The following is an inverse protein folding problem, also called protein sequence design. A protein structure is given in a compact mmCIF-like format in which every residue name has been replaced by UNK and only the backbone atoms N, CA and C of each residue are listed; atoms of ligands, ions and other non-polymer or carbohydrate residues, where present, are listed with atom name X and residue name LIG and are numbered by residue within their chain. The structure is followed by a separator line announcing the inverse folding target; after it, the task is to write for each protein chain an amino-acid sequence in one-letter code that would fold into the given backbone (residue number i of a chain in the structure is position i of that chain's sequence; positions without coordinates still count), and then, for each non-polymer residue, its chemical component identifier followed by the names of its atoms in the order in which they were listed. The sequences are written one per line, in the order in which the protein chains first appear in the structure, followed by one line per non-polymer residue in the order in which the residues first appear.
data_IF_253198026361
#
_entry.id   IF_253198026361
#
_cell.length_a   1.000
_cell.length_b   1.000
_cell.length_c   1.000
_cell.angle_alpha   90.00
_cell.angle_beta   90.00
_cell.angle_gamma   90.00
#
_symmetry.space_group_name_H-M   'P 1'
#
loop_
_entity.id
_entity.type
_entity.pdbx_description
1 polymer ?
#
# COMPACT_ATOMS: atom_id res chain seq x y z
N UNK A 1 14.05 -11.23 -6.02
CA UNK A 1 14.53 -9.91 -5.35
C UNK A 1 13.53 -9.24 -5.56
N UNK A 2 12.48 -8.37 -4.62
CA UNK A 2 11.50 -7.64 -5.06
C UNK A 2 11.77 -6.35 -5.12
N UNK A 3 11.49 -5.28 -6.22
CA UNK A 3 11.66 -3.79 -6.55
C UNK A 3 10.80 -3.18 -6.20
N UNK A 4 11.53 -1.92 -6.30
CA UNK A 4 10.02 -0.52 -5.96
C UNK A 4 8.92 -0.56 -7.19
N UNK A 5 9.30 -1.12 -8.17
CA UNK A 5 8.51 -1.07 -9.61
C UNK A 5 7.58 -1.90 -9.25
N UNK A 6 7.92 -2.99 -8.43
CA UNK A 6 6.67 -4.33 -8.32
C UNK A 6 6.30 -4.11 -7.28
N UNK A 7 6.21 -3.26 -6.22
CA UNK A 7 4.92 -2.69 -5.43
C UNK A 7 4.25 -1.15 -5.86
N UNK A 8 5.22 -0.32 -6.71
CA UNK A 8 4.93 1.49 -6.87
C UNK A 8 3.17 1.28 -7.00
N UNK A 9 2.38 2.00 -6.74
CA UNK A 9 1.13 2.47 -7.46
C UNK A 9 1.63 3.17 -8.12
N UNK A 10 0.99 3.06 -9.68
CA UNK A 10 0.87 3.80 -10.97
C UNK A 10 0.17 5.07 -11.24
N UNK A 11 -0.99 4.89 -10.10
CA UNK A 11 -1.76 6.41 -10.17
C UNK A 11 -1.42 7.25 -9.34
N UNK A 12 -0.13 7.58 -9.43
CA UNK A 12 0.54 8.35 -8.56
C UNK A 12 -0.22 10.59 -9.23
N UNK A 13 -0.95 10.47 -8.13
CA UNK A 13 -1.21 12.49 -8.10
C UNK A 13 -0.39 13.08 -8.69
N UNK A 14 -0.80 13.99 -9.57
CA UNK A 14 0.11 15.08 -9.70
C UNK A 14 -0.41 16.23 -10.03
N UNK A 15 -0.05 17.50 -9.06
CA UNK A 15 0.10 18.70 -9.10
C UNK A 15 0.87 20.33 -9.62
N UNK A 16 0.29 21.22 -9.98
CA UNK A 16 1.31 22.23 -10.67
C UNK A 16 1.70 22.91 -9.21
N UNK A 17 3.05 23.11 -9.24
CA UNK A 17 3.43 24.05 -7.82
C UNK A 17 2.14 25.73 -7.84
N UNK A 18 2.06 25.88 -8.65
CA UNK A 18 1.29 27.38 -8.79
C UNK A 18 -0.47 27.17 -8.29
N UNK A 19 -0.60 25.95 -8.32
CA UNK A 19 -1.49 25.71 -7.89
C UNK A 19 -2.19 25.81 -6.17
N UNK A 20 -2.84 25.89 -5.74
CA UNK A 20 -3.19 26.50 -4.59
C UNK A 20 -3.74 25.18 -3.45
N UNK A 21 -3.20 25.44 -2.05
CA UNK A 21 -3.14 24.22 -1.50
C UNK A 21 -4.29 23.45 -1.17
N UNK A 22 -5.55 24.21 -1.26
CA UNK A 22 -6.86 24.15 -1.25
C UNK A 22 -7.68 23.24 -2.49
N UNK A 23 -7.43 23.63 -3.27
CA UNK A 23 -7.02 22.55 -4.74
C UNK A 23 -6.05 20.71 -4.70
N UNK A 24 -4.77 21.14 -4.04
CA UNK A 24 -4.08 20.48 -3.59
C UNK A 24 -5.01 19.37 -3.01
N UNK A 25 -5.68 19.78 -1.35
CA UNK A 25 -6.68 19.27 -1.06
C UNK A 25 -7.66 18.63 -1.36
N UNK A 26 -8.66 19.38 -1.96
CA UNK A 26 -9.88 18.54 -2.92
C UNK A 26 -9.30 17.28 -4.33
N UNK A 27 -7.70 17.04 -4.26
CA UNK A 27 -7.73 16.49 -5.71
C UNK A 27 -7.09 15.33 -4.87
N UNK A 28 -6.27 15.65 -3.61
CA UNK A 28 -6.02 14.29 -2.58
C UNK A 28 -7.33 13.38 -1.73
N UNK A 29 -8.51 14.36 -1.68
CA UNK A 29 -9.50 13.78 -1.44
C UNK A 29 -10.37 12.83 -2.82
N UNK A 30 -10.37 13.56 -3.88
CA UNK A 30 -11.26 13.03 -4.82
C UNK A 30 -10.19 11.51 -5.73
N UNK A 31 -8.72 11.32 -5.06
CA UNK A 31 -7.95 10.37 -5.51
C UNK A 31 -7.37 9.74 -4.48
N UNK A 32 -8.40 10.04 -3.01
CA UNK A 32 -8.25 9.10 -1.54
C UNK A 32 -6.38 8.56 -1.72
N UNK A 33 -5.62 9.75 -1.41
CA UNK A 33 -4.42 10.03 -1.71
C UNK A 33 -3.79 10.77 -0.75
N UNK A 34 -2.92 10.25 0.20
CA UNK A 34 -2.06 11.18 0.77
C UNK A 34 -1.25 12.10 0.51
N UNK A 35 -0.77 12.07 -0.17
CA UNK A 35 0.38 12.89 -1.34
C UNK A 35 0.24 13.16 -2.66
N UNK A 36 0.50 14.33 -3.34
CA UNK A 36 0.88 14.59 -4.50
C UNK A 36 2.22 14.80 -4.84
N UNK A 37 2.58 14.12 -6.32
CA UNK A 37 3.49 14.58 -6.79
C UNK A 37 3.93 16.25 -7.51
N UNK A 38 4.81 16.98 -7.15
CA UNK A 38 4.59 18.67 -7.81
C UNK A 38 5.45 18.28 -9.22
N UNK A 39 4.77 18.52 -10.02
CA UNK A 39 5.98 18.58 -11.33
C UNK A 39 6.67 18.63 -11.60
N UNK A 40 8.14 18.74 -12.65
CA UNK A 40 8.66 19.68 -12.86
C UNK A 40 8.29 21.02 -13.73
N UNK A 41 9.02 22.29 -13.78
CA UNK A 41 8.71 23.41 -14.58
C UNK A 41 8.99 23.07 -16.04
N UNK A 42 10.31 22.41 -16.30
CA UNK A 42 11.29 22.02 -17.45
C UNK A 42 11.88 20.81 -16.60
N UNK A 43 12.84 20.11 -17.73
CA UNK A 43 13.28 19.12 -17.80
C UNK A 43 14.76 19.18 -17.16
N UNK A 44 15.35 20.10 -16.50
CA UNK A 44 16.37 20.59 -15.78
C UNK A 44 15.82 20.57 -14.26
N UNK A 45 14.68 20.87 -13.95
CA UNK A 45 14.33 21.23 -12.52
C UNK A 45 14.00 19.45 -11.95
N UNK A 46 13.95 19.66 -10.72
CA UNK A 46 13.40 18.20 -9.68
C UNK A 46 11.69 18.32 -9.86
N UNK A 47 11.64 16.87 -9.31
CA UNK A 47 10.31 16.91 -8.90
C UNK A 47 10.22 17.35 -7.65
N UNK A 48 8.63 17.59 -7.17
CA UNK A 48 8.52 18.07 -6.05
C UNK A 48 7.59 17.01 -4.97
N UNK A 49 7.30 16.96 -3.73
CA UNK A 49 6.13 16.43 -3.17
C UNK A 49 5.47 17.62 -2.29
N UNK A 50 4.26 16.84 -1.74
CA UNK A 50 3.34 18.01 -0.91
C UNK A 50 2.82 16.63 -0.35
N UNK A 51 2.74 16.31 1.26
CA UNK A 51 2.11 15.64 1.95
C UNK A 51 1.12 15.92 2.72
N UNK A 52 -0.15 15.55 3.29
CA UNK A 52 -1.24 15.78 4.37
C UNK A 52 -0.41 16.29 5.72
N UNK A 53 1.39 15.84 6.14
CA UNK A 53 2.00 16.63 7.08
C UNK A 53 2.48 17.75 6.77
N UNK A 54 2.92 18.21 5.50
CA UNK A 54 3.01 19.80 5.06
C UNK A 54 2.35 20.56 5.06
N UNK A 55 1.04 20.17 4.46
CA UNK A 55 0.21 21.01 4.84
C UNK A 55 -0.92 20.98 5.94
N UNK A 56 -0.95 20.01 7.38
CA UNK A 56 -1.02 20.23 8.36
C UNK A 56 0.02 21.07 9.05
N UNK A 57 1.61 21.01 9.05
CA UNK A 57 2.21 21.37 10.11
C UNK A 57 3.20 22.80 9.24
N UNK A 58 3.12 23.06 7.87
CA UNK A 58 3.44 24.19 7.26
C UNK A 58 2.33 25.35 7.21
N UNK A 59 1.30 24.47 7.00
CA UNK A 59 -0.23 25.43 6.62
C UNK A 59 -0.92 25.81 7.90
N UNK A 60 -1.51 25.05 7.95
CA UNK A 60 -2.90 24.92 9.10
C UNK A 60 -2.50 25.23 10.26
N UNK A 61 -1.12 24.37 10.72
CA UNK A 61 -0.57 25.10 12.19
C UNK A 61 0.01 26.31 12.16
N UNK A 62 0.50 26.95 11.05
CA UNK A 62 1.14 28.61 10.56
C UNK A 62 -0.41 29.52 10.92
N UNK A 63 -1.51 28.95 10.73
CA UNK A 63 -2.61 29.72 10.55
C UNK A 63 -2.81 30.65 8.93
N UNK A 64 -1.94 29.52 7.76
CA UNK A 64 -1.98 30.14 6.30
C UNK A 64 -3.59 29.99 5.97
N UNK A 65 -4.17 31.01 5.07
CA UNK A 65 -5.51 30.61 4.45
C UNK A 65 -4.68 29.93 2.92
N UNK A 66 -5.67 28.67 3.17
CA UNK A 66 -5.16 27.41 2.33
C UNK A 66 -5.73 27.91 0.92
N UNK A 67 -6.52 29.08 0.53
CA UNK A 67 -7.16 29.21 -0.28
C UNK A 67 -6.79 30.47 -1.48
N UNK A 68 -5.55 30.80 -0.94
CA UNK A 68 -4.20 31.46 -0.94
C UNK A 68 -2.59 31.52 -1.07
N UNK A 69 -2.90 30.40 -0.45
CA UNK A 69 -0.97 29.67 -0.37
C UNK A 69 -1.28 28.86 -1.36
N UNK A 70 0.01 29.13 -2.08
CA UNK A 70 0.52 28.07 -3.25
C UNK A 70 0.85 26.87 -2.55
N UNK A 71 0.72 25.78 -3.74
CA UNK A 71 1.45 24.38 -3.06
C UNK A 71 2.92 24.51 -2.82
N UNK A 72 3.01 25.05 -4.16
CA UNK A 72 5.26 25.74 -4.06
C UNK A 72 5.53 26.20 -2.32
N UNK A 73 4.69 26.69 -1.72
CA UNK A 73 5.45 27.12 -0.75
C UNK A 73 5.47 26.09 0.48
N UNK A 74 4.31 25.11 0.21
CA UNK A 74 4.68 24.22 1.45
C UNK A 74 5.38 22.90 0.73
N UNK A 75 5.13 22.66 -0.66
CA UNK A 75 6.14 21.45 -0.91
C UNK A 75 7.55 21.13 -0.29
N UNK A 76 7.69 20.03 -0.57
CA UNK A 76 9.56 19.24 -0.28
C UNK A 76 9.59 19.42 -1.85
N UNK A 77 10.97 20.15 -2.14
CA UNK A 77 11.51 20.51 -3.45
C UNK A 77 13.21 20.39 -3.41
N UNK A 78 13.95 19.86 -3.95
CA UNK A 78 13.78 18.52 -4.39
C UNK A 78 13.31 17.69 -3.86
N UNK A 79 12.32 16.89 -4.23
CA UNK A 79 11.82 15.57 -3.46
C UNK A 79 13.16 14.47 -3.40
N UNK A 80 13.37 13.54 -2.44
CA UNK A 80 13.60 12.56 -2.63
C UNK A 80 13.08 11.16 -3.51
N UNK A 81 13.62 11.00 -4.40
CA UNK A 81 13.28 9.66 -5.48
C UNK A 81 13.92 8.51 -6.01
N UNK A 82 13.23 7.77 -5.52
CA UNK A 82 13.44 6.33 -5.89
C UNK A 82 13.58 5.56 -7.25
N UNK A 83 15.05 4.92 -7.45
CA UNK A 83 14.87 4.53 -8.67
C UNK A 83 14.38 3.16 -8.50
N UNK A 84 13.42 2.57 -9.72
CA UNK A 84 12.57 1.26 -10.23
C UNK A 84 12.89 0.25 -9.31
N UNK A 85 14.25 -0.07 -9.37
CA UNK A 85 15.04 -1.30 -9.62
C UNK A 85 15.68 -0.90 -8.08
N UNK A 86 15.24 -0.14 -7.58
CA UNK A 86 15.70 -0.53 -5.89
C UNK A 86 14.94 -1.41 -5.21
N UNK A 87 15.59 -2.26 -4.38
CA UNK A 87 14.92 -3.46 -3.78
C UNK A 87 13.98 -2.57 -2.96
N UNK A 88 13.00 -3.53 -2.12
CA UNK A 88 12.11 -3.19 -1.23
C UNK A 88 13.15 -2.73 0.19
N UNK A 89 13.87 -3.50 0.19
CA UNK A 89 14.63 -3.43 1.49
C UNK A 89 16.01 -2.20 1.70
N UNK A 90 16.47 -1.87 0.39
CA UNK A 90 17.08 -0.36 -0.31
C UNK A 90 15.56 0.87 0.35
N UNK A 91 14.58 0.85 -0.14
CA UNK A 91 13.56 1.71 0.06
C UNK A 91 13.49 1.88 1.37
N UNK A 92 13.44 0.91 2.55
CA UNK A 92 12.69 0.76 3.83
C UNK A 92 13.89 1.53 4.40
N UNK A 93 15.22 1.23 4.06
CA UNK A 93 16.53 1.78 4.90
C UNK A 93 16.08 3.21 3.84
N UNK A 94 15.79 3.75 3.29
CA UNK A 94 15.82 5.09 3.19
C UNK A 94 14.98 6.01 3.91
N UNK A 95 13.94 5.14 3.58
CA UNK A 95 12.60 5.77 4.18
C UNK A 95 12.73 5.95 6.05
N UNK A 96 13.67 4.72 6.59
CA UNK A 96 13.81 5.10 7.74
C UNK A 96 15.03 6.07 8.14
N UNK A 97 16.36 6.09 7.25
CA UNK A 97 17.42 6.76 7.36
C UNK A 97 16.61 8.70 7.05
N UNK A 98 15.83 8.96 6.20
CA UNK A 98 15.30 10.17 5.72
C UNK A 98 14.17 10.39 6.37
N UNK A 99 13.09 9.92 7.25
CA UNK A 99 11.86 9.47 8.17
C UNK A 99 11.10 9.97 6.58
N UNK A 100 10.88 9.27 5.75
CA UNK A 100 10.18 9.35 5.02
C UNK A 100 9.24 7.97 5.12
N UNK A 101 7.06 8.38 4.97
CA UNK A 101 6.53 7.73 4.57
C UNK A 101 6.30 7.00 2.96
N UNK A 102 6.79 8.10 2.04
CA UNK A 102 6.59 7.52 1.10
C UNK A 102 7.53 8.72 -0.12
N UNK A 103 7.58 8.27 -1.09
CA UNK A 103 8.66 8.74 -1.85
C UNK A 103 8.06 8.36 -3.97
N UNK A 104 7.87 9.02 -4.50
CA UNK A 104 8.40 9.25 -6.01
C UNK A 104 9.41 7.94 -6.98
N UNK A 105 8.75 6.55 -7.30
CA UNK A 105 9.23 5.65 -7.92
C UNK A 105 9.43 6.77 -9.76
N UNK A 106 10.54 6.97 -10.02
CA UNK A 106 10.68 7.34 -11.33
C UNK A 106 11.48 6.46 -12.62
N UNK A 107 10.69 6.52 -13.64
CA UNK A 107 11.68 5.87 -14.69
C UNK A 107 10.80 6.62 -15.89
N UNK A 108 12.12 7.15 -16.19
CA UNK A 108 11.80 8.06 -17.27
C UNK A 108 11.21 9.03 -17.55
N UNK A 109 9.78 8.73 -18.10
CA UNK A 109 8.58 9.56 -17.94
C UNK A 109 7.49 9.05 -16.98
N UNK A 110 7.52 7.97 -16.55
CA UNK A 110 6.31 6.90 -15.73
C UNK A 110 7.08 7.78 -14.48
N UNK A 111 6.16 7.80 -13.89
CA UNK A 111 6.40 8.34 -12.20
C UNK A 111 5.09 7.92 -11.51
N UNK A 112 6.00 6.57 -10.10
CA UNK A 112 4.74 6.12 -9.27
C UNK A 112 5.06 6.74 -8.37
N UNK A 113 4.25 5.60 -7.32
CA UNK A 113 4.66 6.28 -5.97
C UNK A 113 4.60 4.77 -5.37
N UNK A 114 5.77 5.14 -4.19
CA UNK A 114 5.93 3.95 -3.23
C UNK A 114 5.80 4.60 -1.54
N UNK A 115 4.97 3.77 -0.48
CA UNK A 115 4.80 4.34 0.98
C UNK A 115 5.09 2.85 1.64
N UNK A 116 5.37 3.79 3.35
CA UNK A 116 4.97 2.17 3.99
C UNK A 116 4.39 1.54 4.22
N UNK A 117 3.09 1.66 3.47
CA UNK A 117 1.62 1.19 3.29
C UNK A 117 2.28 -0.63 2.25
N UNK A 118 3.28 -0.01 1.28
CA UNK A 118 3.32 -0.86 -0.03
C UNK A 118 3.62 -1.89 0.65
N UNK A 119 5.23 -0.82 1.07
CA UNK A 119 6.10 -2.28 1.86
C UNK A 119 5.41 -3.02 2.95
N UNK A 120 4.91 -2.34 3.72
CA UNK A 120 3.95 -3.49 5.08
C UNK A 120 3.30 -4.75 4.10
N UNK A 121 2.11 -4.16 3.05
CA UNK A 121 0.98 -5.20 2.95
C UNK A 121 2.38 -6.19 1.99
N UNK A 122 2.92 -5.98 1.67
CA UNK A 122 4.18 -7.29 0.99
C UNK A 122 5.45 -7.47 1.66
N UNK A 123 5.51 -7.38 2.65
CA UNK A 123 6.49 -7.81 3.81
C UNK A 123 6.10 -8.89 4.04
N UNK A 124 6.81 -10.19 3.70
CA UNK A 124 6.58 -11.60 4.33
C UNK A 124 6.50 -11.96 5.14
N UNK A 125 6.01 -11.43 6.34
CA UNK A 125 5.64 -11.58 7.75
C UNK A 125 4.24 -11.07 7.99
N UNK A 126 3.75 -9.85 7.10
CA UNK A 126 2.44 -9.63 7.01
C UNK A 126 1.51 -9.98 5.74
N UNK A 127 2.07 -9.90 4.75
CA UNK A 127 1.10 -10.57 3.20
C UNK A 127 1.78 -12.22 3.85
N UNK A 128 0.96 -12.72 3.73
CA UNK A 128 0.71 -13.56 3.60
C UNK A 128 1.01 -15.02 2.84
N UNK A 129 1.84 -15.49 2.27
CA UNK A 129 2.02 -16.32 1.60
C UNK A 129 2.45 -17.81 2.10
N UNK A 130 2.72 -17.56 3.48
CA UNK A 130 3.01 -18.44 4.74
C UNK A 130 2.47 -19.82 5.47
N UNK A 131 0.58 -19.42 5.01
CA UNK A 131 -0.29 -20.52 5.15
C UNK A 131 -0.13 -21.17 3.99
N UNK A 132 -0.21 -21.00 2.77
CA UNK A 132 -0.53 -21.72 1.38
C UNK A 132 0.93 -22.62 1.58
N UNK A 133 2.26 -22.36 1.62
CA UNK A 133 3.16 -22.99 1.65
C UNK A 133 3.60 -23.80 2.54
N UNK A 134 2.82 -23.28 4.12
CA UNK A 134 2.57 -24.32 5.16
C UNK A 134 1.73 -25.71 5.16
N UNK A 135 0.67 -25.07 4.14
CA UNK A 135 -0.46 -26.48 3.73
C UNK A 135 0.22 -27.21 2.54
N UNK A 136 0.82 -26.42 1.79
CA UNK A 136 1.76 -27.10 1.23
C UNK A 136 2.79 -28.32 1.46
N UNK A 137 3.86 -27.91 2.20
CA UNK A 137 4.84 -28.75 3.32
C UNK A 137 4.16 -29.73 3.81
N UNK A 138 3.04 -29.26 4.68
CA UNK A 138 1.95 -30.39 5.42
C UNK A 138 1.46 -31.26 4.84
N UNK A 139 0.70 -31.26 3.60
CA UNK A 139 0.57 -32.15 2.32
C UNK A 139 1.51 -32.76 1.85
N UNK A 140 2.78 -32.70 2.04
CA UNK A 140 3.89 -33.62 1.46
C UNK A 140 4.24 -34.72 2.65
N UNK A 141 4.55 -33.82 3.60
CA UNK A 141 4.56 -34.62 5.04
C UNK A 141 3.52 -35.80 5.66
N UNK A 142 2.22 -35.71 5.14
CA UNK A 142 1.36 -36.58 5.36
C UNK A 142 1.29 -37.30 4.45
N UNK A 143 1.45 -37.10 3.18
CA UNK A 143 1.60 -38.09 1.73
C UNK A 143 2.86 -39.04 2.26
N UNK A 144 4.51 -38.72 2.66
CA UNK A 144 5.06 -39.82 2.85
C UNK A 144 4.91 -40.39 4.19
N UNK A 145 4.09 -39.71 5.59
CA UNK A 145 4.00 -40.58 6.56
C UNK A 145 2.99 -42.01 6.25
N UNK A 146 1.81 -41.41 5.29
CA UNK A 146 1.06 -42.49 4.94
C UNK A 146 1.21 -43.50 4.06
N UNK A 147 2.54 -43.10 3.10
CA UNK A 147 3.25 -44.18 2.34
C UNK A 147 4.28 -45.47 3.09
N UNK A 148 4.50 -44.62 4.67
CA UNK A 148 5.56 -45.48 5.24
C UNK A 148 4.71 -46.12 5.96
N UNK A 149 3.62 -45.91 6.65
CA UNK A 149 3.07 -46.46 8.16
C UNK A 149 1.39 -47.00 8.02
N UNK A 150 1.70 -46.63 6.29
CA UNK A 150 0.20 -47.13 6.23
C UNK A 150 -0.98 -46.30 6.22
N UNK A 151 -2.09 -45.81 5.25
CA UNK A 151 -3.40 -44.90 5.12
C UNK A 151 -3.99 -44.96 6.25
N UNK A 152 -4.32 -46.04 7.15
CA UNK A 152 -5.03 -46.03 8.46
C UNK A 152 -4.49 -46.26 9.44
N UNK A 153 -3.25 -45.20 9.64
CA UNK A 153 -2.03 -45.15 10.51
C UNK A 153 -2.37 -43.87 11.64
N UNK A 154 -2.69 -44.36 12.55
CA UNK A 154 -2.60 -43.48 13.48
C UNK A 154 -2.04 -41.75 13.60
N UNK A 155 -0.50 -42.02 12.72
CA UNK A 155 0.27 -41.12 12.09
C UNK A 155 -0.25 -40.26 11.25
N UNK A 156 -0.87 -41.18 10.34
CA UNK A 156 -1.48 -40.39 8.63
C UNK A 156 -2.67 -40.05 9.64
N UNK A 157 -3.56 -40.12 10.01
CA UNK A 157 -4.45 -40.20 10.49
C UNK A 157 -4.71 -38.11 11.03
N UNK A 158 -3.55 -38.53 12.34
CA UNK A 158 -3.04 -36.80 13.05
C UNK A 158 -2.78 -35.95 11.67
N UNK A 159 -1.55 -36.52 11.10
CA UNK A 159 -1.13 -35.45 9.96
C UNK A 159 -2.40 -34.83 9.15
N UNK A 160 -3.79 -35.92 8.38
CA UNK A 160 -4.41 -34.94 7.48
C UNK A 160 -5.36 -34.02 8.89
N UNK A 161 -5.46 -34.77 9.85
CA UNK A 161 -6.41 -33.47 10.70
C UNK A 161 -5.59 -32.15 10.92
N UNK A 162 -4.27 -32.17 10.78
CA UNK A 162 -3.66 -30.69 10.87
C UNK A 162 -4.22 -29.68 9.34
N UNK A 163 -3.99 -30.74 8.52
CA UNK A 163 -4.29 -30.25 6.80
C UNK A 163 -5.57 -29.97 6.43
N UNK A 164 -6.53 -30.24 7.82
CA UNK A 164 -7.79 -29.71 7.70
C UNK A 164 -7.86 -28.42 8.30
N UNK A 165 -7.15 -28.68 9.70
CA UNK A 165 -7.46 -27.29 10.19
C UNK A 165 -6.59 -26.07 9.58
N UNK A 166 -5.22 -26.01 8.93
CA UNK A 166 -5.28 -25.48 7.82
C UNK A 166 -6.12 -24.96 6.64
N UNK A 167 -7.02 -26.42 6.17
CA UNK A 167 -7.56 -25.62 5.20
C UNK A 167 -8.46 -24.75 5.74
N UNK A 168 -9.25 -25.06 7.22
CA UNK A 168 -10.59 -24.06 7.80
C UNK A 168 -10.16 -22.78 7.80
N UNK A 169 -8.46 -22.47 8.00
CA UNK A 169 -7.83 -20.66 8.44
C UNK A 169 -7.64 -20.52 7.44
N UNK A 170 -7.33 -20.85 6.31
CA UNK A 170 -7.47 -20.34 4.59
C UNK A 170 -8.30 -19.92 4.03
N UNK A 171 -9.75 -20.72 4.59
CA UNK A 171 -10.99 -20.66 3.72
C UNK A 171 -11.83 -19.56 4.60
N UNK A 172 -11.68 -19.12 6.02
CA UNK A 172 -12.00 -18.35 6.19
C UNK A 172 -11.26 -17.05 6.72
N UNK A 173 -10.54 -16.74 6.41
CA UNK A 173 -9.57 -15.62 5.13
C UNK A 173 -9.80 -14.82 4.24
N UNK A 174 -10.00 -16.46 3.11
CA UNK A 174 -10.89 -16.33 1.64
C UNK A 174 -11.90 -15.57 1.48
N UNK A 175 -12.66 -16.16 2.72
CA UNK A 175 -13.86 -15.41 2.85
C UNK A 175 -13.95 -13.78 3.15
N UNK A 176 -12.67 -13.84 4.51
CA UNK A 176 -12.80 -12.26 4.65
C UNK A 176 -12.51 -11.31 3.52
N UNK A 177 -11.54 -11.59 2.50
CA UNK A 177 -10.88 -11.13 1.60
C UNK A 177 -12.17 -10.91 0.45
N UNK A 178 -12.63 -12.02 -0.06
CA UNK A 178 -14.35 -11.61 -0.47
C UNK A 178 -14.74 -11.12 -0.39
N UNK A 179 -15.37 -10.98 1.16
CA UNK A 179 -16.24 -10.00 1.66
C UNK A 179 -15.81 -8.73 1.52
N UNK A 180 -14.74 -8.67 1.82
CA UNK A 180 -13.93 -6.68 1.73
C UNK A 180 -13.79 -6.71 0.15
N UNK A 181 -13.68 -7.66 -0.76
CA UNK A 181 -13.66 -7.04 -2.31
C UNK A 181 -15.21 -6.94 -2.35
N UNK A 182 -16.07 -7.45 -2.45
CA UNK A 182 -17.46 -8.06 -2.71
C UNK A 182 -17.94 -6.17 -1.95
N UNK A 183 -17.53 -5.79 -0.72
CA UNK A 183 -17.95 -4.66 -0.35
C UNK A 183 -17.98 -3.94 -1.16
N UNK A 184 -16.53 -3.03 -1.49
CA UNK A 184 -15.63 -2.40 -2.01
C UNK A 184 -16.60 -1.90 -3.35
N UNK A 185 -16.54 -3.54 -4.27
CA UNK A 185 -17.70 -3.90 -5.27
C UNK A 185 -19.01 -3.14 -5.19
N UNK A 186 -19.52 -3.57 -4.12
CA UNK A 186 -20.75 -2.69 -3.87
C UNK A 186 -21.11 -0.94 -3.37
N UNK A 187 -19.67 -1.02 -2.78
CA UNK A 187 -19.34 0.49 -2.31
C UNK A 187 -19.66 1.67 -3.74
N UNK A 188 -18.75 1.06 -4.65
CA UNK A 188 -18.41 1.63 -5.92
C UNK A 188 -19.63 1.48 -7.11
N UNK A 189 -20.56 0.46 -6.79
CA UNK A 189 -21.82 0.29 -7.60
C UNK A 189 -23.15 1.37 -6.65
N UNK A 190 -22.96 1.37 -5.46
CA UNK A 190 -23.82 2.46 -4.51
C UNK A 190 -23.20 3.29 -3.77
N UNK A 191 -22.31 4.40 -4.52
CA UNK A 191 -21.67 5.38 -3.46
C UNK A 191 -22.48 6.09 -2.56
N UNK A 192 -23.70 6.24 -2.67
CA UNK A 192 -24.36 7.32 -1.71
C UNK A 192 -25.61 5.97 -0.57
N UNK A 193 -24.92 5.12 -0.64
CA UNK A 193 -25.45 3.76 0.66
C UNK A 193 -25.17 4.31 1.73
N UNK A 194 -26.26 4.01 3.13
CA UNK A 194 -25.83 4.34 4.27
C UNK A 194 -24.33 3.41 4.93
N UNK A 195 -23.86 2.76 4.01
CA UNK A 195 -23.10 1.80 4.23
C UNK A 195 -21.68 2.54 3.94
N UNK A 196 -21.61 2.97 2.80
CA UNK A 196 -20.52 3.83 1.97
C UNK A 196 -19.85 4.79 3.21
N UNK A 197 -20.84 5.44 3.48
CA UNK A 197 -20.50 6.81 4.46
C UNK A 197 -19.72 6.24 6.20
N UNK A 198 -20.07 5.09 6.56
CA UNK A 198 -19.41 4.17 7.86
C UNK A 198 -17.95 4.14 6.81
N UNK A 199 -17.56 3.35 5.74
CA UNK A 199 -16.34 3.22 5.72
C UNK A 199 -15.35 4.37 5.28
N UNK A 200 -15.73 5.76 5.21
CA UNK A 200 -15.50 6.53 4.70
C UNK A 200 -14.79 7.34 5.97
N UNK A 201 -15.36 7.04 6.83
CA UNK A 201 -14.59 7.12 8.94
C UNK A 201 -14.02 6.28 9.62
N UNK A 202 -13.85 5.17 8.84
CA UNK A 202 -12.89 3.84 9.85
C UNK A 202 -11.19 4.00 8.84
N UNK A 203 -11.45 4.21 7.42
CA UNK A 203 -10.06 4.10 7.16
C UNK A 203 -9.17 5.70 6.93
N UNK A 204 -9.99 7.15 7.47
CA UNK A 204 -9.29 8.22 7.88
C UNK A 204 -8.68 8.30 9.88
N UNK A 205 -8.46 7.42 9.85
CA UNK A 205 -7.43 7.04 11.36
C UNK A 205 -5.85 7.06 10.71
#
# INVERSE_FOLDING_TARGET
MLHAIDLMSLNAAKIQATATVAEAVQLMKEQACRSLIVDRQNEQDSYGILTETDILYKGVALGKNLETTFVAELMTKPCIVINPAATVEEVAQLFAKHRLLRAPVIQDQQVGMISVSELLRHHPAISQPHLEAELQQARQQANQLCTEQGARSPACIAAWKTIDALQAELSEQRIDELLKHTFEEYCEEFPKSPTSDFYTNLCGG
#
